data_IF_610563444659
#
_entry.id   IF_610563444659
#
_cell.length_a   1.000
_cell.length_b   1.000
_cell.length_c   1.000
_cell.angle_alpha   90.00
_cell.angle_beta   90.00
_cell.angle_gamma   90.00
#
_symmetry.space_group_name_H-M   'P 1'
#
loop_
_entity.id
_entity.type
_entity.pdbx_description
1 polymer ?
#
# COMPACT_ATOMS: atom_id res chain seq x y z
N UNK A 1 -19.58 -51.23 1.97
CA UNK A 1 -20.00 -50.49 2.49
C UNK A 1 -19.23 -50.18 3.73
N UNK A 2 -18.94 -48.71 3.85
CA UNK A 2 -18.06 -48.19 4.87
C UNK A 2 -17.93 -46.82 4.25
N UNK A 3 -18.74 -45.54 4.78
CA UNK A 3 -19.05 -44.22 4.54
C UNK A 3 -18.22 -43.66 5.28
N UNK A 4 -17.03 -42.97 4.84
CA UNK A 4 -15.84 -42.52 5.97
C UNK A 4 -16.71 -40.58 5.76
N UNK A 5 -17.14 -39.95 7.04
CA UNK A 5 -17.57 -38.78 6.50
C UNK A 5 -16.46 -37.77 5.91
N UNK A 6 -16.92 -36.67 5.22
CA UNK A 6 -16.21 -35.24 5.11
C UNK A 6 -15.72 -35.00 6.12
N UNK A 7 -14.26 -34.43 5.84
CA UNK A 7 -13.75 -33.67 7.20
C UNK A 7 -14.66 -32.10 7.21
N UNK A 8 -13.95 -31.74 8.49
CA UNK A 8 -14.19 -30.52 8.54
C UNK A 8 -13.77 -29.43 8.22
N UNK A 9 -14.62 -28.57 7.27
CA UNK A 9 -13.96 -27.79 6.72
C UNK A 9 -13.57 -26.56 8.33
N UNK A 10 -12.41 -26.02 7.80
CA UNK A 10 -12.15 -25.01 8.98
C UNK A 10 -12.30 -23.61 7.77
N UNK A 11 -13.47 -23.04 7.84
CA UNK A 11 -13.40 -21.46 7.82
C UNK A 11 -11.99 -20.63 8.03
N UNK A 12 -11.19 -20.50 7.28
CA UNK A 12 -10.52 -19.52 7.85
C UNK A 12 -11.23 -18.15 7.46
N UNK A 13 -12.04 -17.76 8.25
CA UNK A 13 -12.53 -16.28 7.94
C UNK A 13 -11.03 -15.20 7.95
N UNK A 14 -10.78 -14.34 7.11
CA UNK A 14 -9.94 -13.51 7.39
C UNK A 14 -10.76 -12.06 7.64
N UNK A 15 -10.00 -11.95 8.52
CA UNK A 15 -10.19 -10.64 9.77
C UNK A 15 -10.92 -9.57 8.69
N UNK A 16 -10.82 -9.44 7.61
CA UNK A 16 -11.73 -8.73 6.74
C UNK A 16 -13.21 -8.97 6.31
N UNK A 17 -12.82 -10.24 6.58
CA UNK A 17 -14.92 -10.77 6.44
C UNK A 17 -15.54 -10.63 7.99
N UNK A 18 -15.06 -10.44 8.80
CA UNK A 18 -15.48 -10.16 10.08
C UNK A 18 -15.85 -8.48 9.79
N UNK A 19 -14.86 -7.66 9.77
CA UNK A 19 -15.32 -6.60 9.54
C UNK A 19 -15.95 -5.78 8.37
N UNK A 20 -16.13 -6.63 7.23
CA UNK A 20 -17.27 -6.53 6.14
C UNK A 20 -18.64 -6.47 6.62
N UNK A 21 -18.93 -7.71 7.72
CA UNK A 21 -19.98 -8.35 8.15
C UNK A 21 -20.33 -7.47 9.65
N UNK A 22 -19.70 -6.69 9.52
CA UNK A 22 -20.25 -5.22 11.19
C UNK A 22 -21.21 -4.56 10.76
N UNK A 23 -21.70 -4.12 9.49
CA UNK A 23 -22.64 -3.16 8.54
C UNK A 23 -24.12 -3.38 8.99
N UNK A 24 -24.84 -3.89 10.10
CA UNK A 24 -26.03 -4.28 10.09
C UNK A 24 -26.55 -4.23 11.91
N UNK A 25 -26.29 -3.70 12.81
CA UNK A 25 -27.32 -3.51 14.42
C UNK A 25 -27.09 -1.99 14.51
N UNK A 26 -27.89 -1.00 14.39
CA UNK A 26 -28.98 -0.39 15.04
C UNK A 26 -29.31 -0.71 16.21
N UNK A 27 -29.18 0.16 17.28
CA UNK A 27 -29.40 -0.26 18.51
C UNK A 27 -29.72 0.59 19.71
N UNK A 28 -30.09 1.66 19.57
CA UNK A 28 -29.87 2.92 20.71
C UNK A 28 -30.11 2.31 21.87
N UNK A 29 -29.96 3.24 23.29
CA UNK A 29 -30.26 3.02 24.45
C UNK A 29 -30.16 4.18 24.80
N UNK A 30 -30.57 5.05 25.37
CA UNK A 30 -30.37 6.26 25.58
C UNK A 30 -30.98 5.99 27.74
N UNK A 31 -30.30 6.50 28.85
CA UNK A 31 -30.37 6.72 30.04
C UNK A 31 -29.48 7.10 31.33
N UNK A 32 -30.15 7.67 32.33
CA UNK A 32 -29.33 9.29 32.84
C UNK A 32 -29.46 8.81 34.13
N UNK A 33 -28.44 9.63 34.69
CA UNK A 33 -28.46 9.60 36.42
C UNK A 33 -26.79 9.12 36.93
N UNK A 34 -25.97 9.93 37.75
CA UNK A 34 -26.28 11.34 38.21
C UNK A 34 -25.31 11.50 39.41
N UNK A 35 -24.91 12.18 40.31
CA UNK A 35 -24.35 12.60 41.88
C UNK A 35 -23.01 13.08 41.44
N UNK A 36 -22.81 14.31 41.98
CA UNK A 36 -21.75 15.31 42.82
C UNK A 36 -21.15 14.74 43.49
N UNK A 37 -19.72 15.17 44.15
CA UNK A 37 -19.32 15.48 45.10
C UNK A 37 -17.78 16.55 44.53
N UNK A 38 -18.08 17.35 45.36
CA UNK A 38 -17.17 18.85 45.52
C UNK A 38 -15.77 18.34 46.28
N UNK A 39 -15.52 19.19 45.80
CA UNK A 39 -13.99 19.55 46.93
C UNK A 39 -12.61 18.71 46.14
N UNK A 40 -11.61 19.86 45.97
CA UNK A 40 -11.31 21.69 46.83
C UNK A 40 -9.82 21.94 45.91
N UNK A 41 -9.27 22.96 46.12
CA UNK A 41 -8.32 23.97 46.44
C UNK A 41 -6.90 23.76 45.84
N UNK A 42 -6.12 24.53 45.43
CA UNK A 42 -5.80 25.77 44.64
C UNK A 42 -4.34 25.90 44.63
N UNK A 43 -4.15 27.33 43.67
CA UNK A 43 -2.61 28.28 44.54
C UNK A 43 -1.78 27.79 43.48
N UNK A 44 -1.31 28.43 42.13
CA UNK A 44 -0.84 29.38 42.10
C UNK A 44 0.85 29.66 41.78
N UNK A 45 1.60 30.46 40.77
CA UNK A 45 0.84 31.51 40.08
C UNK A 45 2.12 32.26 39.08
N UNK A 46 2.00 32.63 37.98
CA UNK A 46 2.94 33.67 37.33
C UNK A 46 4.46 33.78 37.09
N UNK A 47 5.01 34.23 36.16
CA UNK A 47 5.97 34.20 35.78
C UNK A 47 6.75 33.73 33.92
N UNK A 48 6.84 35.39 33.27
CA UNK A 48 7.63 35.12 32.06
C UNK A 48 8.47 35.40 31.62
N UNK A 49 9.57 34.51 31.01
CA UNK A 49 10.84 35.40 30.62
C UNK A 49 10.90 34.79 29.13
N UNK A 50 10.92 35.67 28.14
CA UNK A 50 12.12 34.96 26.67
C UNK A 50 13.26 35.12 26.74
N UNK A 51 13.93 33.94 26.36
CA UNK A 51 15.76 34.12 25.53
C UNK A 51 15.14 33.33 24.29
N UNK A 52 15.54 34.62 23.31
CA UNK A 52 16.02 34.10 21.91
C UNK A 52 17.24 33.53 22.02
N UNK A 53 17.54 32.09 21.67
CA UNK A 53 18.80 31.37 21.23
C UNK A 53 18.51 30.74 20.11
N UNK A 54 19.46 31.40 18.89
CA UNK A 54 19.77 30.58 17.59
C UNK A 54 20.05 29.18 17.96
N UNK A 55 18.85 27.92 18.00
CA UNK A 55 19.35 26.53 18.55
C UNK A 55 19.51 26.00 16.68
N UNK A 56 20.23 25.40 16.19
CA UNK A 56 20.63 24.00 15.31
C UNK A 56 19.17 23.53 15.30
N UNK A 57 18.63 22.64 14.29
CA UNK A 57 17.19 21.97 14.96
C UNK A 57 17.53 20.69 15.37
N UNK A 58 17.50 20.41 16.81
CA UNK A 58 17.71 19.59 17.63
C UNK A 58 16.83 18.53 16.95
N UNK A 59 17.29 17.58 17.36
CA UNK A 59 16.90 16.27 16.78
C UNK A 59 15.49 15.89 17.37
N UNK A 60 14.54 15.16 16.36
CA UNK A 60 13.47 15.42 16.93
C UNK A 60 12.93 14.59 18.63
N UNK A 61 12.26 15.26 19.19
CA UNK A 61 12.06 14.43 20.73
C UNK A 61 11.12 13.61 20.70
N UNK A 62 11.77 12.31 20.99
CA UNK A 62 11.37 11.07 21.37
C UNK A 62 10.49 10.77 22.58
N UNK A 63 9.27 10.99 22.29
CA UNK A 63 8.26 11.40 23.39
C UNK A 63 7.47 10.03 24.32
N UNK A 64 8.13 8.77 23.55
CA UNK A 64 6.95 7.83 24.04
C UNK A 64 7.56 6.43 23.94
N UNK A 65 7.18 5.60 24.74
CA UNK A 65 7.40 4.05 25.02
C UNK A 65 7.12 3.55 23.52
N UNK A 66 7.69 3.69 22.21
CA UNK A 66 7.19 3.35 21.22
C UNK A 66 8.71 4.16 19.84
N UNK A 67 9.44 4.46 21.04
CA UNK A 67 10.69 4.96 20.01
C UNK A 67 10.13 5.35 18.63
N UNK A 68 9.35 5.95 18.13
CA UNK A 68 8.97 6.88 17.51
C UNK A 68 9.19 8.34 17.24
N UNK A 69 9.43 8.95 16.45
CA UNK A 69 9.86 10.57 16.06
C UNK A 69 8.36 11.33 16.65
N UNK A 70 8.39 12.57 17.03
CA UNK A 70 7.22 13.16 16.97
C UNK A 70 7.61 13.67 15.58
N UNK A 71 6.46 13.40 14.39
CA UNK A 71 6.55 14.00 13.38
C UNK A 71 5.40 14.88 13.24
N UNK A 72 5.43 16.63 12.41
CA UNK A 72 4.50 17.31 12.42
C UNK A 72 3.10 16.61 11.35
N UNK A 73 2.16 17.17 11.60
CA UNK A 73 1.12 16.48 10.76
C UNK A 73 0.57 18.19 10.20
N UNK A 74 0.15 17.44 8.75
CA UNK A 74 -0.75 18.62 7.90
C UNK A 74 -2.36 18.76 8.79
N UNK A 75 -2.74 20.06 9.23
CA UNK A 75 -3.71 20.66 10.17
C UNK A 75 -5.21 20.01 9.49
N UNK A 76 -5.46 20.36 8.43
CA UNK A 76 -6.25 20.44 7.05
C UNK A 76 -6.28 19.51 5.89
N UNK A 77 -5.69 18.43 6.25
CA UNK A 77 -5.16 17.47 4.41
C UNK A 77 -6.57 17.61 3.40
N UNK A 78 -6.40 17.93 2.43
CA UNK A 78 -6.92 17.88 1.07
C UNK A 78 -7.90 16.79 1.20
N UNK A 79 -9.14 16.14 0.38
CA UNK A 79 -9.79 15.61 -0.28
C UNK A 79 -9.24 14.68 -1.32
N UNK A 80 -7.69 14.67 -1.43
CA UNK A 80 -6.86 14.36 -2.69
C UNK A 80 -5.43 13.84 -2.39
N UNK A 81 -4.95 13.59 -3.36
CA UNK A 81 -3.52 13.16 -3.20
C UNK A 81 -2.50 14.58 -3.21
N UNK A 82 -2.21 14.54 -1.88
CA UNK A 82 -1.09 15.34 -1.51
C UNK A 82 0.33 15.27 -0.89
N UNK A 83 1.41 16.26 -0.92
CA UNK A 83 2.56 16.23 -0.39
C UNK A 83 2.54 16.17 1.08
N UNK A 84 3.15 14.83 1.78
CA UNK A 84 3.43 15.00 3.60
C UNK A 84 3.94 15.78 3.76
N UNK A 85 4.32 15.91 4.91
CA UNK A 85 5.01 16.67 5.90
C UNK A 85 6.67 16.82 5.99
N UNK A 86 6.95 14.67 5.35
CA UNK A 86 8.22 14.11 5.86
C UNK A 86 8.38 12.77 5.00
N UNK A 87 9.46 12.11 3.70
CA UNK A 87 9.76 11.18 4.01
C UNK A 87 10.12 10.33 5.31
N UNK A 88 9.02 8.58 5.29
CA UNK A 88 10.09 8.13 6.16
C UNK A 88 11.72 7.63 5.88
N UNK A 89 12.15 7.26 6.63
CA UNK A 89 13.54 6.24 6.35
C UNK A 89 13.42 4.82 6.93
N UNK A 90 14.17 3.95 6.23
CA UNK A 90 13.46 2.68 6.25
C UNK A 90 14.99 1.64 6.41
N UNK A 91 15.09 0.77 6.79
CA UNK A 91 15.46 -0.08 6.75
C UNK A 91 15.55 -1.14 5.41
N UNK A 92 16.21 -1.46 4.63
CA UNK A 92 15.69 -2.33 3.18
C UNK A 92 16.81 -3.43 3.64
N UNK A 93 15.75 -4.89 3.93
CA UNK A 93 16.80 -6.42 4.12
C UNK A 93 16.74 -7.35 3.41
N UNK A 94 17.94 -7.85 2.95
CA UNK A 94 17.80 -8.87 1.65
C UNK A 94 16.67 -9.24 1.28
N UNK A 95 16.60 -9.49 -0.10
CA UNK A 95 15.55 -9.49 -0.88
C UNK A 95 15.27 -11.38 -0.62
N UNK A 96 14.64 -11.63 -0.26
CA UNK A 96 14.65 -13.29 -0.40
C UNK A 96 13.47 -13.75 -1.56
N UNK A 97 14.10 -14.78 -2.29
CA UNK A 97 13.16 -15.32 -3.45
C UNK A 97 12.49 -17.17 -3.16
N UNK A 98 11.33 -16.74 -3.20
CA UNK A 98 10.35 -18.17 -2.87
C UNK A 98 9.39 -18.73 -4.06
N UNK A 99 10.16 -19.37 -4.83
CA UNK A 99 9.08 -19.76 -5.71
C UNK A 99 9.25 -18.88 -7.17
N UNK A 100 8.02 -18.69 -7.83
CA UNK A 100 7.79 -17.69 -8.47
C UNK A 100 7.73 -16.37 -7.87
N UNK A 101 7.89 -16.55 -6.65
CA UNK A 101 7.88 -14.93 -5.97
C UNK A 101 9.21 -14.65 -5.27
N UNK A 102 9.32 -13.34 -5.68
CA UNK A 102 10.69 -12.81 -4.41
C UNK A 102 9.88 -11.53 -3.54
N UNK A 103 10.76 -11.18 -2.35
CA UNK A 103 10.30 -10.60 -1.37
C UNK A 103 11.25 -9.41 -0.50
N UNK A 104 11.01 -8.42 -0.14
CA UNK A 104 12.02 -7.12 -0.07
C UNK A 104 11.32 -7.03 1.63
N UNK A 105 11.13 -7.43 2.29
CA UNK A 105 11.01 -6.95 3.56
C UNK A 105 11.55 -5.52 3.74
N UNK A 106 11.12 -4.78 4.41
CA UNK A 106 11.73 -3.15 5.03
C UNK A 106 11.18 -3.06 6.19
N UNK A 107 11.87 -2.35 7.20
CA UNK A 107 11.63 -1.53 8.57
C UNK A 107 11.94 -0.44 9.17
N UNK A 108 10.87 -0.03 9.80
CA UNK A 108 10.86 1.60 10.19
C UNK A 108 10.32 1.34 11.22
N UNK A 109 10.60 2.99 12.17
CA UNK A 109 9.23 3.26 13.83
C UNK A 109 8.01 2.67 12.80
N UNK A 110 7.20 2.63 14.07
CA UNK A 110 6.34 2.20 14.17
C UNK A 110 5.29 3.48 14.29
N UNK A 111 4.30 3.96 12.85
CA UNK A 111 3.71 4.87 12.48
C UNK A 111 2.66 4.90 12.28
N UNK A 112 1.82 5.90 12.00
CA UNK A 112 0.30 5.92 12.10
C UNK A 112 0.02 5.56 10.49
N UNK A 113 -1.33 4.83 10.33
CA UNK A 113 -1.77 4.16 8.89
C UNK A 113 -3.04 4.66 8.97
N UNK A 114 -3.80 4.03 8.22
CA UNK A 114 -5.48 4.09 7.52
C UNK A 114 -5.87 3.26 6.76
N UNK A 115 -6.70 2.65 7.95
CA UNK A 115 -7.68 1.50 7.04
C UNK A 115 -8.67 2.20 6.89
N UNK A 116 -9.25 1.47 5.35
CA UNK A 116 -10.47 1.80 4.48
C UNK A 116 -11.68 0.92 4.93
N UNK A 117 -12.32 0.67 5.15
CA UNK A 117 -13.85 0.21 4.93
C UNK A 117 -14.81 0.75 4.11
N UNK A 118 -15.60 0.51 3.33
CA UNK A 118 -16.55 1.23 2.40
C UNK A 118 -15.62 2.41 2.41
N UNK A 119 -16.47 3.44 2.45
CA UNK A 119 -15.62 5.26 1.94
C UNK A 119 -15.38 5.47 3.92
N UNK A 120 -15.46 4.50 4.77
CA UNK A 120 -14.73 5.57 6.32
C UNK A 120 -13.55 4.74 6.34
N UNK A 121 -12.30 5.91 7.04
CA UNK A 121 -11.23 5.46 7.58
C UNK A 121 -11.35 5.49 8.43
N UNK A 122 -10.27 4.50 9.37
CA UNK A 122 -9.87 4.53 11.20
C UNK A 122 -8.04 4.53 10.91
N UNK A 123 -8.00 5.49 11.93
CA UNK A 123 -5.82 5.42 11.49
C UNK A 123 -6.08 4.31 13.02
N UNK A 124 -5.34 3.57 12.22
CA UNK A 124 -3.81 2.42 13.44
C UNK A 124 -2.67 3.67 14.06
N UNK A 125 -2.77 4.16 15.03
CA UNK A 125 -1.92 4.76 16.08
C UNK A 125 -0.93 3.86 16.90
N UNK A 126 0.02 3.54 16.39
CA UNK A 126 1.02 2.72 17.46
C UNK A 126 1.17 3.05 19.01
N UNK A 127 0.69 1.93 20.24
CA UNK A 127 0.33 1.75 21.14
C UNK A 127 2.14 1.78 22.25
N UNK A 128 2.87 0.75 21.32
CA UNK A 128 4.01 -0.16 21.88
C UNK A 128 5.18 0.32 20.87
N UNK A 129 6.00 0.03 21.85
CA UNK A 129 7.80 -0.48 20.90
C UNK A 129 7.43 -1.34 20.04
N UNK A 130 8.15 -1.27 18.97
CA UNK A 130 7.87 -2.51 18.03
C UNK A 130 8.92 -1.68 16.27
N UNK A 131 8.25 -2.22 15.22
CA UNK A 131 8.47 -2.00 13.84
C UNK A 131 7.23 -2.08 13.26
N UNK A 132 6.97 -0.85 11.80
CA UNK A 132 6.21 -0.73 11.10
C UNK A 132 7.08 -2.22 10.29
N UNK A 133 6.80 -3.31 10.23
CA UNK A 133 7.73 -4.05 9.22
C UNK A 133 6.28 -3.70 7.95
N UNK A 134 7.64 -3.91 6.83
CA UNK A 134 6.31 -4.10 5.14
C UNK A 134 7.00 -5.16 4.28
N UNK A 135 6.59 -5.12 3.45
CA UNK A 135 7.34 -6.33 2.25
C UNK A 135 6.31 -6.20 1.36
N UNK A 136 7.30 -6.00 0.27
CA UNK A 136 6.48 -5.88 -1.30
C UNK A 136 7.21 -7.27 -1.99
N UNK A 137 6.11 -7.29 -2.82
CA UNK A 137 6.01 -8.98 -3.50
C UNK A 137 5.89 -8.49 -4.93
N UNK A 138 6.75 -9.51 -5.53
CA UNK A 138 7.12 -9.17 -7.22
C UNK A 138 7.36 -10.57 -7.91
N UNK A 139 6.40 -10.59 -8.71
CA UNK A 139 6.93 -12.00 -9.86
C UNK A 139 8.22 -11.75 -9.66
N UNK A 140 9.10 -12.65 -9.13
CA UNK A 140 10.89 -13.01 -9.56
C UNK A 140 11.34 -13.10 -10.93
N UNK A 141 10.61 -13.77 -11.75
CA UNK A 141 10.61 -13.96 -13.62
C UNK A 141 10.77 -12.34 -13.89
N UNK A 142 9.46 -11.45 -13.92
CA UNK A 142 9.27 -10.18 -14.80
C UNK A 142 9.67 -9.11 -13.69
N UNK A 143 9.71 -8.78 -12.69
CA UNK A 143 10.25 -8.05 -11.63
C UNK A 143 8.23 -7.43 -11.89
N UNK A 144 7.55 -7.62 -11.79
CA UNK A 144 6.46 -7.11 -11.81
C UNK A 144 5.75 -7.40 -9.90
N UNK A 145 5.59 -5.90 -9.01
CA UNK A 145 4.85 -6.05 -8.07
C UNK A 145 3.63 -6.48 -8.22
N UNK A 146 2.77 -7.52 -7.96
CA UNK A 146 1.64 -8.04 -7.38
C UNK A 146 0.71 -7.58 -6.36
N UNK A 147 0.05 -6.43 -6.95
CA UNK A 147 -1.02 -5.46 -6.46
C UNK A 147 -1.90 -6.27 -5.79
N UNK A 148 -1.85 -7.08 -5.21
CA UNK A 148 -3.68 -8.19 -4.98
C UNK A 148 -2.93 -8.68 -3.37
N UNK A 149 -4.35 -8.75 -2.56
CA UNK A 149 -4.54 -9.11 -1.27
C UNK A 149 -4.00 -10.51 -1.75
N UNK A 150 -2.40 -11.30 -1.44
CA UNK A 150 -1.95 -12.75 -0.88
C UNK A 150 -2.47 -13.16 0.34
N UNK A 151 -3.49 -12.52 0.62
CA UNK A 151 -3.86 -13.72 1.93
C UNK A 151 -2.52 -13.67 3.30
N UNK A 152 -1.78 -12.43 2.88
CA UNK A 152 -0.29 -13.27 3.65
C UNK A 152 -0.60 -13.06 5.20
N UNK A 153 0.28 -14.00 6.19
CA UNK A 153 0.31 -14.67 7.26
C UNK A 153 1.91 -13.69 7.96
N UNK A 154 1.86 -13.38 8.70
CA UNK A 154 3.45 -13.12 9.68
C UNK A 154 3.22 -13.98 10.76
N UNK A 155 4.76 -14.73 10.78
CA UNK A 155 5.20 -15.41 12.45
C UNK A 155 5.92 -14.59 12.32
N UNK A 156 5.92 -14.31 13.23
CA UNK A 156 7.48 -13.43 14.68
C UNK A 156 7.82 -14.38 16.04
N UNK A 157 9.05 -14.82 15.62
CA UNK A 157 9.85 -15.58 16.42
C UNK A 157 11.16 -14.98 17.14
N UNK A 158 11.30 -15.19 18.47
CA UNK A 158 12.77 -15.06 18.94
C UNK A 158 13.39 -16.27 19.99
N UNK A 159 14.68 -16.86 19.47
CA UNK A 159 14.91 -17.67 20.38
C UNK A 159 14.22 -19.20 20.07
N UNK A 160 13.07 -18.87 19.19
CA UNK A 160 12.37 -20.26 18.92
C UNK A 160 10.86 -20.16 19.76
N UNK A 161 11.01 -18.95 20.46
CA UNK A 161 9.39 -18.67 20.77
C UNK A 161 8.91 -17.71 20.14
N UNK A 162 7.07 -17.94 20.23
CA UNK A 162 6.26 -17.32 19.11
C UNK A 162 6.19 -15.59 20.06
N UNK A 163 6.62 -14.36 19.18
CA UNK A 163 6.58 -13.30 19.36
C UNK A 163 4.95 -12.68 19.11
N UNK A 164 4.89 -12.64 18.18
CA UNK A 164 3.52 -12.24 17.55
C UNK A 164 3.05 -13.26 15.93
N UNK A 165 2.03 -13.29 16.06
CA UNK A 165 1.07 -13.29 14.63
C UNK A 165 0.29 -12.75 13.89
N UNK A 166 -0.04 -12.38 12.89
CA UNK A 166 -0.78 -11.71 12.14
C UNK A 166 -0.67 -11.93 11.11
N UNK A 167 -2.14 -10.92 10.07
CA UNK A 167 -2.23 -10.71 8.82
C UNK A 167 -1.70 -9.47 8.51
N UNK A 168 -0.26 -9.16 8.06
CA UNK A 168 -0.49 -7.41 7.62
C UNK A 168 -1.55 -7.31 6.71
N UNK A 169 -1.23 -6.04 6.52
CA UNK A 169 -2.50 -5.06 5.65
C UNK A 169 -1.87 -4.83 4.33
N UNK A 170 -2.71 -5.06 3.15
CA UNK A 170 -2.53 -4.63 1.54
C UNK A 170 -2.50 -3.26 1.80
N UNK A 171 -1.35 -2.46 1.57
CA UNK A 171 -0.94 -0.98 1.69
C UNK A 171 -0.96 -0.13 0.22
N UNK A 172 -1.29 1.38 -0.03
CA UNK A 172 -0.29 1.88 -1.19
C UNK A 172 0.25 2.96 0.09
N UNK A 173 1.48 3.58 -0.45
CA UNK A 173 1.80 4.67 -0.20
C UNK A 173 2.82 5.25 -1.69
N UNK A 174 3.51 6.57 -1.18
CA UNK A 174 3.37 7.25 -2.26
C UNK A 174 5.14 6.35 -2.58
N UNK A 175 6.27 6.32 -1.73
CA UNK A 175 7.21 6.28 -1.96
C UNK A 175 7.61 4.67 -2.35
N UNK A 176 6.88 3.62 -1.70
CA UNK A 176 7.08 2.42 -2.20
C UNK A 176 5.84 1.71 -2.72
N UNK A 177 4.77 2.35 -3.31
CA UNK A 177 3.70 1.95 -3.97
C UNK A 177 3.04 0.92 -3.14
N UNK A 178 2.27 -0.19 -3.94
CA UNK A 178 1.76 -1.27 -3.13
C UNK A 178 2.21 -2.06 -2.63
N UNK A 179 2.11 -2.45 -1.39
CA UNK A 179 3.07 -2.99 -0.33
C UNK A 179 2.17 -3.49 0.47
N UNK A 180 2.63 -5.16 1.98
CA UNK A 180 2.07 -5.56 2.74
C UNK A 180 2.89 -4.58 4.06
N UNK A 181 2.02 -4.18 5.07
CA UNK A 181 2.64 -3.48 6.35
C UNK A 181 1.79 -3.71 7.43
N UNK A 182 2.46 -3.67 9.15
CA UNK A 182 1.80 -3.34 10.24
C UNK A 182 2.46 -3.46 10.58
N UNK A 183 2.38 -2.02 12.23
CA UNK A 183 2.90 -2.46 13.28
C UNK A 183 3.12 -3.50 14.68
N UNK A 184 4.03 -3.77 14.35
CA UNK A 184 4.79 -5.02 15.19
C UNK A 184 5.17 -4.47 16.62
N UNK A 185 4.68 -5.28 17.51
CA UNK A 185 5.46 -4.86 18.70
C UNK A 185 6.41 -5.60 19.44
N UNK A 186 7.40 -4.84 19.55
CA UNK A 186 8.65 -5.66 20.09
C UNK A 186 8.95 -5.36 21.42
N UNK A 187 8.91 -6.07 22.47
CA UNK A 187 8.74 -6.41 23.86
C UNK A 187 10.29 -6.21 24.07
N UNK A 188 11.34 -6.22 23.68
CA UNK A 188 12.64 -6.22 24.24
C UNK A 188 14.04 -6.41 22.95
N UNK A 189 14.90 -5.88 22.63
CA UNK A 189 15.60 -5.94 21.88
C UNK A 189 16.08 -6.89 21.44
N UNK A 190 16.64 -7.22 20.50
CA UNK A 190 17.45 -8.98 20.07
C UNK A 190 16.98 -8.92 18.39
N UNK A 191 17.56 -10.43 18.21
CA UNK A 191 17.19 -10.87 16.98
C UNK A 191 16.15 -11.33 16.67
N UNK A 192 14.64 -11.31 15.58
CA UNK A 192 13.95 -11.92 15.69
C UNK A 192 13.80 -12.40 14.17
N UNK A 193 13.37 -13.81 14.37
CA UNK A 193 13.02 -14.28 12.99
C UNK A 193 11.71 -14.04 12.29
N UNK A 194 11.24 -13.47 11.26
CA UNK A 194 9.84 -13.92 10.62
C UNK A 194 9.71 -14.76 9.35
N UNK A 195 9.00 -15.14 9.74
CA UNK A 195 8.43 -16.28 8.79
C UNK A 195 6.91 -15.47 7.68
N UNK A 196 7.15 -15.35 6.74
CA UNK A 196 5.73 -14.66 6.01
C UNK A 196 5.61 -15.60 4.53
N UNK A 197 4.05 -15.82 5.21
CA UNK A 197 3.37 -17.31 4.36
C UNK A 197 2.43 -16.38 3.28
N UNK A 198 2.88 -16.52 2.02
CA UNK A 198 2.35 -16.10 0.77
C UNK A 198 1.28 -17.45 0.47
N UNK A 199 -0.10 -17.20 0.42
CA UNK A 199 -1.17 -18.17 0.02
C UNK A 199 -1.33 -17.44 -1.92
N UNK A 200 -1.65 -18.93 -2.36
CA UNK A 200 -1.62 -18.71 -3.84
C UNK A 200 -2.91 -17.74 -4.62
N UNK A 201 -1.68 -17.01 -5.49
CA UNK A 201 -2.96 -16.02 -6.07
C UNK A 201 -3.73 -16.55 -7.03
N UNK A 202 -5.62 -15.82 -6.28
CA UNK A 202 -6.55 -16.04 -7.62
C UNK A 202 -7.51 -16.72 -6.72
N UNK A 203 -8.65 -17.19 -7.70
CA UNK A 203 -9.43 -17.65 -7.26
C UNK A 203 -11.02 -16.62 -7.35
N UNK A 204 -11.36 -16.77 -6.03
CA UNK A 204 -12.59 -15.41 -5.99
C UNK A 204 -12.30 -14.02 -6.08
N UNK A 205 -10.78 -14.12 -5.56
CA UNK A 205 -10.17 -12.64 -5.17
C UNK A 205 -9.81 -12.03 -6.90
N UNK A 206 -8.94 -12.47 -7.59
CA UNK A 206 -8.25 -12.08 -8.68
C UNK A 206 -8.24 -12.66 -10.07
N UNK A 207 -8.79 -12.51 -11.14
CA UNK A 207 -8.60 -13.13 -12.22
C UNK A 207 -7.12 -13.32 -12.85
N UNK A 208 -6.64 -14.56 -13.04
CA UNK A 208 -5.17 -14.25 -13.37
C UNK A 208 -5.38 -14.58 -15.13
N UNK A 209 -4.29 -13.80 -15.87
CA UNK A 209 -4.42 -14.44 -17.68
C UNK A 209 -3.34 -13.75 -17.74
N UNK A 210 -2.68 -14.34 -18.89
CA UNK A 210 -1.48 -14.42 -19.63
C UNK A 210 -0.84 -15.78 -19.19
N UNK A 211 0.88 -15.21 -19.31
CA UNK A 211 1.88 -16.32 -18.77
C UNK A 211 1.19 -16.29 -16.91
N UNK A 212 0.47 -15.74 -16.16
CA UNK A 212 0.22 -16.03 -14.82
C UNK A 212 -0.62 -16.96 -14.64
N UNK A 213 -1.50 -16.98 -16.10
CA UNK A 213 -2.77 -18.06 -15.60
C UNK A 213 -2.88 -19.47 -14.52
N UNK A 214 -1.45 -19.64 -15.01
CA UNK A 214 -1.19 -21.06 -14.10
C UNK A 214 0.11 -21.05 -13.26
N UNK A 215 0.52 -19.77 -12.77
CA UNK A 215 1.43 -19.22 -12.11
C UNK A 215 0.74 -18.96 -10.68
N UNK A 216 1.98 -19.40 -9.61
CA UNK A 216 1.23 -18.54 -8.30
C UNK A 216 0.22 -19.39 -7.85
N UNK A 217 -0.05 -20.73 -8.06
CA UNK A 217 -1.12 -21.72 -7.48
C UNK A 217 -0.61 -22.46 -6.25
N UNK A 218 0.76 -22.56 -5.51
CA UNK A 218 0.75 -22.91 -4.57
C UNK A 218 1.31 -21.91 -3.57
N UNK A 219 1.15 -22.18 -2.32
CA UNK A 219 1.64 -21.53 -0.62
C UNK A 219 3.11 -21.53 -1.23
N UNK A 220 4.15 -20.49 -0.70
CA UNK A 220 5.21 -20.23 -0.17
C UNK A 220 5.50 -19.48 1.14
N UNK A 221 6.61 -20.04 1.78
CA UNK A 221 6.77 -19.18 2.69
C UNK A 221 8.28 -18.69 2.97
N UNK A 222 8.33 -17.44 3.16
CA UNK A 222 9.87 -16.28 3.16
C UNK A 222 10.00 -16.47 4.41
N UNK A 223 11.51 -16.68 4.37
CA UNK A 223 11.98 -16.32 6.21
C UNK A 223 13.33 -15.36 5.58
N UNK A 224 13.16 -14.46 6.92
CA UNK A 224 13.79 -13.91 7.15
C UNK A 224 14.36 -13.35 8.46
N UNK A 225 15.27 -12.45 8.83
CA UNK A 225 15.74 -12.18 10.50
C UNK A 225 16.55 -10.94 10.61
N UNK A 226 16.33 -10.45 11.33
CA UNK A 226 16.61 -8.96 11.70
C UNK A 226 16.92 -8.50 13.02
N UNK A 227 17.91 -7.72 13.42
CA UNK A 227 18.02 -6.81 14.45
C UNK A 227 17.75 -5.88 14.94
N UNK A 228 16.62 -5.82 15.95
CA UNK A 228 16.21 -4.88 16.49
C UNK A 228 17.11 -3.99 17.85
N UNK A 229 17.35 -2.97 17.61
CA UNK A 229 18.45 -2.74 18.21
C UNK A 229 18.46 -0.83 18.40
N UNK A 230 19.31 -0.41 19.24
CA UNK A 230 19.33 0.73 19.28
C UNK A 230 19.73 1.48 18.20
N UNK A 231 20.95 0.88 17.20
CA UNK A 231 21.27 1.49 16.38
C UNK A 231 20.33 1.50 15.20
N UNK A 232 19.76 0.31 14.64
CA UNK A 232 18.67 0.29 13.64
C UNK A 232 17.37 1.79 14.12
N UNK A 233 17.09 1.60 15.15
CA UNK A 233 16.02 2.73 15.94
C UNK A 233 16.55 4.10 16.09
N UNK A 234 17.83 4.49 16.16
CA UNK A 234 18.56 5.86 15.62
C UNK A 234 18.82 5.97 14.04
N UNK A 235 18.85 5.01 13.52
CA UNK A 235 18.94 4.99 11.93
C UNK A 235 17.86 5.98 11.31
N UNK A 236 16.69 4.68 11.56
CA UNK A 236 15.33 5.03 10.68
C UNK A 236 14.62 6.31 11.32
N UNK A 237 14.87 6.71 12.64
CA UNK A 237 14.33 8.35 13.08
C UNK A 237 15.33 9.16 12.41
N UNK A 238 16.63 9.04 12.60
CA UNK A 238 17.65 10.31 12.30
C UNK A 238 17.79 10.62 10.71
N UNK A 239 17.34 9.24 9.79
CA UNK A 239 17.00 9.58 8.21
C UNK A 239 15.75 10.05 7.76
N UNK A 240 15.19 10.54 8.86
CA UNK A 240 13.53 11.16 8.25
C UNK A 240 13.76 12.21 7.54
N UNK A 241 13.69 12.77 6.32
CA UNK A 241 13.79 13.45 5.28
C UNK A 241 12.25 15.14 5.21
N UNK A 242 12.81 15.57 6.22
CA UNK A 242 11.38 16.78 6.17
C UNK A 242 11.21 17.73 4.84
N UNK A 243 10.03 18.18 4.42
CA UNK A 243 9.86 18.33 3.86
C UNK A 243 9.32 19.83 3.63
N UNK A 244 9.64 21.41 3.00
CA UNK A 244 9.52 22.16 3.06
C UNK A 244 8.09 22.70 3.58
N UNK A 245 7.97 23.39 4.68
CA UNK A 245 6.55 23.59 5.50
C UNK A 245 5.69 24.49 4.26
N UNK A 246 6.21 24.89 3.73
CA UNK A 246 5.22 25.30 2.60
C UNK A 246 4.46 24.65 1.67
N UNK A 247 5.22 23.66 1.67
CA UNK A 247 4.83 22.73 0.37
C UNK A 247 3.94 21.48 1.44
N UNK A 248 3.38 21.78 2.61
CA UNK A 248 3.33 20.61 3.08
C UNK A 248 1.61 21.02 2.64
N UNK A 249 1.02 19.55 2.16
CA UNK A 249 -0.75 19.41 1.69
C UNK A 249 -0.46 19.87 0.26
N UNK A 250 0.11 20.80 -0.27
CA UNK A 250 0.32 20.71 -1.26
C UNK A 250 -0.24 19.38 -2.50
N UNK A 251 -0.88 19.67 -3.44
CA UNK A 251 -1.41 18.62 -4.22
C UNK A 251 0.09 17.98 -5.34
N UNK A 252 0.24 16.80 -5.08
CA UNK A 252 1.33 16.07 -5.12
C UNK A 252 1.83 14.52 -4.79
N UNK A 253 2.49 14.12 -5.13
CA UNK A 253 2.84 12.77 -4.51
C UNK A 253 5.04 13.00 -4.50
N UNK A 254 5.38 12.71 -3.32
CA UNK A 254 6.87 12.40 -3.08
C UNK A 254 7.25 11.22 -4.29
N UNK A 255 8.32 11.14 -4.63
CA UNK A 255 9.10 10.58 -5.63
C UNK A 255 9.26 8.80 -5.29
N UNK A 256 8.96 7.92 -5.99
CA UNK A 256 9.12 6.73 -5.31
C UNK A 256 10.23 6.56 -5.71
N UNK A 257 11.16 5.51 -3.97
CA UNK A 257 12.02 5.16 -4.12
C UNK A 257 12.84 4.12 -4.45
N UNK A 258 12.60 3.45 -6.17
CA UNK A 258 12.84 2.91 -6.68
C UNK A 258 14.06 3.24 -7.31
N UNK A 259 15.23 2.48 -6.89
CA UNK A 259 16.52 2.69 -7.68
C UNK A 259 17.60 3.57 -6.51
N UNK A 260 17.21 3.69 -5.27
CA UNK A 260 18.04 4.49 -4.46
C UNK A 260 19.10 3.39 -3.96
N UNK A 261 19.37 2.26 -4.45
CA UNK A 261 20.53 1.71 -4.72
C UNK A 261 21.75 2.07 -5.47
N UNK A 262 22.38 3.22 -5.23
CA UNK A 262 23.88 3.49 -5.91
C UNK A 262 23.38 5.05 -6.45
N UNK A 263 23.92 6.19 -5.72
CA UNK A 263 24.49 6.84 -6.28
C UNK A 263 24.81 8.11 -5.07
N UNK A 264 25.70 7.95 -4.20
CA UNK A 264 26.59 9.27 -3.80
C UNK A 264 27.54 9.95 -5.15
N UNK A 265 26.33 10.73 -5.37
CA UNK A 265 27.19 11.66 -6.46
C UNK A 265 26.84 12.71 -6.08
N UNK A 266 27.05 13.67 -4.83
CA UNK A 266 27.37 15.04 -5.05
C UNK A 266 27.54 15.94 -6.66
N UNK A 267 26.96 16.83 -6.43
CA UNK A 267 26.85 17.79 -7.72
C UNK A 267 27.67 17.69 -8.75
N UNK A 268 26.81 17.91 -10.03
CA UNK A 268 27.78 18.40 -10.95
C UNK A 268 27.32 19.38 -12.21
N UNK A 269 27.13 20.48 -11.79
CA UNK A 269 27.69 21.16 -13.07
C UNK A 269 28.96 21.03 -13.52
N UNK A 270 29.27 21.18 -15.17
CA UNK A 270 30.54 21.55 -15.66
C UNK A 270 31.48 19.81 -15.49
N UNK A 271 31.32 19.13 -17.15
CA UNK A 271 32.17 19.46 -17.78
C UNK A 271 33.87 18.28 -18.18
N UNK A 272 32.56 17.13 -18.66
CA UNK A 272 33.99 16.68 -20.03
C UNK A 272 35.40 15.76 -19.51
N UNK A 273 35.11 14.88 -20.62
CA UNK A 273 36.71 14.17 -20.91
C UNK A 273 36.60 13.01 -20.43
N UNK A 274 36.85 11.49 -21.43
CA UNK A 274 37.37 10.08 -21.85
C UNK A 274 38.17 9.83 -20.58
N UNK A 275 37.45 8.51 -20.26
CA UNK A 275 38.71 7.67 -20.17
C UNK A 275 38.01 6.28 -19.79
N UNK A 276 38.82 5.12 -20.79
CA UNK A 276 38.56 3.79 -21.01
C UNK A 276 39.06 3.00 -19.83
N UNK A 277 38.27 1.85 -19.27
CA UNK A 277 38.47 1.18 -18.28
C UNK A 277 37.68 0.05 -18.28
N UNK A 278 38.44 -0.96 -17.94
CA UNK A 278 37.81 -2.66 -18.15
C UNK A 278 36.85 -3.47 -17.45
N UNK A 279 36.27 -3.99 -18.13
CA UNK A 279 34.90 -4.74 -17.96
C UNK A 279 36.15 -6.13 -17.05
N UNK A 280 35.71 -6.02 -16.15
CA UNK A 280 36.09 -7.17 -15.20
C UNK A 280 34.58 -7.73 -13.97
N UNK A 281 33.97 -8.56 -14.39
CA UNK A 281 32.86 -9.05 -13.97
C UNK A 281 32.68 -9.67 -12.23
N UNK A 282 31.39 -10.07 -12.18
CA UNK A 282 30.58 -10.73 -10.86
C UNK A 282 30.53 -9.76 -10.02
N UNK A 283 29.55 -9.50 -9.18
CA UNK A 283 28.44 -10.33 -9.46
C UNK A 283 27.27 -9.65 -7.95
N UNK A 284 26.26 -9.79 -8.68
CA UNK A 284 24.78 -8.45 -7.80
C UNK A 284 24.23 -7.31 -8.54
N UNK A 285 23.66 -7.40 -9.71
CA UNK A 285 22.93 -6.46 -9.79
C UNK A 285 21.99 -6.05 -8.12
N UNK A 286 22.50 -4.91 -7.95
CA UNK A 286 21.80 -4.37 -6.90
C UNK A 286 20.57 -4.44 -8.06
N UNK A 287 19.45 -4.92 -7.09
CA UNK A 287 18.10 -4.90 -7.98
C UNK A 287 17.55 -3.96 -7.06
N UNK A 288 17.43 -2.81 -7.43
CA UNK A 288 16.39 -1.85 -6.61
C UNK A 288 14.92 -2.08 -5.98
N UNK A 289 14.65 -1.88 -5.04
CA UNK A 289 13.13 -2.21 -4.70
C UNK A 289 12.09 -1.97 -6.09
N UNK A 290 11.72 -3.16 -6.86
CA UNK A 290 10.60 -2.91 -8.11
C UNK A 290 9.28 -1.87 -7.13
N UNK A 291 8.79 -1.11 -7.99
CA UNK A 291 7.86 -0.54 -7.76
C UNK A 291 6.28 -0.64 -8.59
N UNK A 292 5.46 -0.26 -7.77
CA UNK A 292 4.31 -0.70 -8.53
C UNK A 292 4.20 -0.03 -9.54
N UNK A 293 3.88 0.99 -10.28
CA UNK A 293 3.68 1.40 -11.39
C UNK A 293 3.21 1.02 -12.38
N UNK A 294 1.96 1.42 -13.04
CA UNK A 294 1.42 1.08 -14.07
C UNK A 294 1.73 1.10 -15.25
N UNK A 295 1.97 1.07 -16.33
CA UNK A 295 2.60 1.68 -17.73
C UNK A 295 1.76 2.84 -17.74
N UNK A 296 2.40 3.69 -18.46
CA UNK A 296 1.72 4.88 -19.52
C UNK A 296 0.26 4.34 -19.94
N UNK A 297 -0.33 5.47 -19.81
CA UNK A 297 -1.76 5.34 -20.41
C UNK A 297 -1.75 4.80 -21.94
N UNK A 298 -1.03 5.26 -22.71
CA UNK A 298 -0.57 5.24 -23.59
C UNK A 298 0.01 4.11 -24.69
N UNK A 299 0.41 2.98 -23.44
CA UNK A 299 1.51 2.05 -23.58
C UNK A 299 0.63 1.00 -23.54
N UNK A 300 -1.00 1.28 -23.27
CA UNK A 300 -2.37 0.21 -23.77
C UNK A 300 -2.73 0.01 -24.53
N UNK A 301 -2.87 -1.39 -25.49
CA UNK A 301 -3.51 -1.58 -26.19
C UNK A 301 -4.70 -1.25 -26.55
N UNK A 302 -5.23 -1.15 -27.71
CA UNK A 302 -6.62 -1.44 -28.12
C UNK A 302 -7.30 -0.03 -28.56
N UNK A 303 -8.66 0.59 -28.35
CA UNK A 303 -8.97 1.82 -28.96
C UNK A 303 -9.39 2.87 -27.17
N UNK A 304 -8.40 3.91 -27.29
CA UNK A 304 -9.04 5.06 -26.41
C UNK A 304 -10.13 5.35 -25.90
N UNK A 305 -10.43 4.84 -25.09
CA UNK A 305 -11.90 5.69 -24.16
C UNK A 305 -12.00 6.82 -23.39
N UNK A 306 -10.37 7.50 -23.37
CA UNK A 306 -10.41 8.01 -22.60
C UNK A 306 -9.56 7.72 -20.86
N UNK A 307 -9.46 8.79 -20.30
CA UNK A 307 -8.60 8.86 -19.53
C UNK A 307 -9.80 9.60 -18.00
N UNK A 308 -10.63 9.49 -17.23
CA UNK A 308 -11.31 9.91 -16.66
C UNK A 308 -10.89 9.92 -15.19
N UNK A 309 -11.40 11.05 -14.48
CA UNK A 309 -11.05 10.90 -13.06
C UNK A 309 -12.22 10.85 -11.94
N UNK A 310 -12.18 10.53 -10.57
CA UNK A 310 -12.78 10.32 -9.71
C UNK A 310 -12.55 10.32 -8.48
N UNK A 311 -12.74 10.97 -7.40
CA UNK A 311 -11.79 11.01 -5.99
C UNK A 311 -10.58 10.95 -6.39
N UNK A 312 -10.00 11.94 -7.30
CA UNK A 312 -8.12 12.60 -7.33
C UNK A 312 -8.00 10.92 -8.49
N UNK A 313 -8.59 9.63 -8.16
CA UNK A 313 -7.76 8.72 -9.10
C UNK A 313 -8.22 9.10 -10.63
N UNK A 314 -6.93 8.68 -11.27
CA UNK A 314 -7.12 8.49 -12.79
C UNK A 314 -7.88 7.46 -13.31
N UNK A 315 -8.86 7.07 -14.15
CA UNK A 315 -8.95 5.43 -14.70
C UNK A 315 -8.42 5.29 -16.15
N UNK A 316 -7.80 4.64 -16.71
CA UNK A 316 -7.41 4.54 -17.88
C UNK A 316 -8.52 3.69 -18.56
N UNK A 317 -8.97 3.99 -19.78
CA UNK A 317 -10.07 3.23 -20.14
C UNK A 317 -10.03 3.19 -21.45
N UNK A 318 -9.88 1.01 -22.13
CA UNK A 318 -9.27 0.90 -22.99
C UNK A 318 -10.58 -0.20 -23.63
N UNK A 319 -10.65 -0.20 -25.16
CA UNK A 319 -11.62 -1.04 -25.90
C UNK A 319 -10.88 -2.25 -26.35
N UNK A 320 -10.55 -3.26 -26.45
CA UNK A 320 -9.96 -4.22 -27.04
C UNK A 320 -10.85 -5.13 -27.77
N UNK A 321 -10.77 -5.01 -29.37
CA UNK A 321 -11.87 -5.23 -30.06
C UNK A 321 -11.26 -7.04 -30.44
N UNK A 322 -10.18 -7.22 -30.58
CA UNK A 322 -9.97 -8.85 -30.54
C UNK A 322 -8.34 -8.98 -29.67
N UNK A 323 -8.57 -9.55 -28.61
CA UNK A 323 -7.98 -9.81 -27.36
C UNK A 323 -7.90 -11.32 -27.06
N UNK A 324 -7.02 -11.52 -26.31
CA UNK A 324 -6.70 -13.25 -25.42
C UNK A 324 -7.83 -12.89 -24.33
N UNK A 325 -8.30 -12.09 -23.41
CA UNK A 325 -9.02 -12.33 -22.59
C UNK A 325 -10.34 -12.35 -22.66
N UNK A 326 -10.91 -12.26 -23.61
CA UNK A 326 -12.27 -13.03 -24.14
C UNK A 326 -12.03 -13.92 -25.42
N UNK A 327 -13.37 -14.77 -25.30
CA UNK A 327 -13.09 -15.86 -26.62
C UNK A 327 -13.73 -15.50 -27.63
N UNK A 328 -14.66 -14.61 -27.32
CA UNK A 328 -16.28 -14.25 -28.25
C UNK A 328 -16.63 -12.87 -28.73
N UNK A 329 -16.17 -12.02 -27.79
CA UNK A 329 -16.53 -10.40 -27.72
C UNK A 329 -15.12 -9.80 -27.76
N UNK A 330 -15.21 -8.31 -28.00
CA UNK A 330 -14.53 -7.16 -26.96
C UNK A 330 -13.90 -7.82 -25.64
N UNK A 331 -13.14 -6.56 -25.13
CA UNK A 331 -12.75 -6.73 -23.75
C UNK A 331 -12.80 -5.52 -23.32
N UNK A 332 -13.53 -4.36 -22.21
CA UNK A 332 -13.59 -3.24 -22.12
C UNK A 332 -12.28 -3.43 -20.72
N UNK A 333 -11.26 -2.76 -20.58
CA UNK A 333 -9.85 -2.81 -19.78
C UNK A 333 -10.11 -1.42 -19.31
N UNK A 334 -10.38 -0.92 -17.79
CA UNK A 334 -10.42 -0.45 -16.71
C UNK A 334 -9.13 -0.29 -16.02
N UNK A 335 -8.26 0.72 -15.74
CA UNK A 335 -7.14 0.30 -14.86
C UNK A 335 -7.06 1.90 -14.07
N UNK A 336 -7.60 1.49 -13.16
CA UNK A 336 -7.51 2.65 -11.83
C UNK A 336 -5.94 2.89 -11.20
N UNK A 337 -5.85 4.43 -10.80
CA UNK A 337 -4.21 4.40 -10.59
C UNK A 337 -4.46 6.22 -10.26
N UNK A 338 -3.64 5.96 -9.12
CA UNK A 338 -2.97 7.61 -8.34
C UNK A 338 -2.59 8.16 -9.37
N UNK A 339 -2.90 9.31 -9.45
CA UNK A 339 -2.69 10.61 -10.37
C UNK A 339 -1.37 10.79 -10.51
N UNK A 340 -0.47 10.44 -9.94
CA UNK A 340 1.15 11.18 -9.87
C UNK A 340 2.54 9.59 -10.03
N UNK A 341 1.96 8.63 -9.46
CA UNK A 341 2.85 7.38 -9.09
C UNK A 341 2.42 6.73 -9.71
N UNK A 342 1.32 6.96 -10.77
CA UNK A 342 0.63 5.48 -10.89
C UNK A 342 0.02 4.34 -10.50
N UNK A 343 0.70 4.54 -9.42
CA UNK A 343 0.34 3.21 -8.04
C UNK A 343 -1.63 2.56 -8.47
N UNK A 344 -1.59 1.73 -8.81
CA UNK A 344 -2.83 0.88 -9.09
C UNK A 344 -3.55 0.50 -7.48
N UNK A 345 -4.70 0.72 -8.17
CA UNK A 345 -5.94 0.83 -6.95
C UNK A 345 -6.52 -0.64 -6.93
N UNK A 346 -5.86 -1.64 -6.32
CA UNK A 346 -6.65 -2.80 -6.05
C UNK A 346 -7.68 -2.71 -5.08
N UNK A 347 -8.50 -3.85 -5.09
CA UNK A 347 -9.66 -4.47 -4.06
C UNK A 347 -10.71 -3.12 -4.09
N UNK A 348 -10.94 -3.01 -5.74
CA UNK A 348 -12.15 -1.84 -5.39
C UNK A 348 -13.29 -2.81 -6.19
N UNK A 349 -14.38 -2.18 -5.87
CA UNK A 349 -15.79 -2.89 -6.64
C UNK A 349 -16.08 -2.19 -7.93
N UNK A 350 -16.64 -2.49 -8.90
CA UNK A 350 -16.60 -1.66 -10.12
C UNK A 350 -17.43 -2.42 -11.13
N UNK A 351 -18.19 -1.41 -11.58
CA UNK A 351 -19.77 -1.78 -12.75
C UNK A 351 -19.01 -0.53 -13.92
N UNK A 352 -20.00 -1.46 -14.91
CA UNK A 352 -20.19 -0.60 -15.80
C UNK A 352 -21.83 -0.72 -16.13
N UNK A 353 -22.38 0.16 -16.42
CA UNK A 353 -23.90 0.09 -17.08
C UNK A 353 -23.80 1.10 -18.32
N UNK A 354 -25.13 0.68 -19.16
CA UNK A 354 -25.35 1.32 -20.19
C UNK A 354 -25.28 0.37 -21.55
N UNK A 355 -24.62 0.69 -22.82
CA UNK A 355 -24.17 -0.23 -23.69
C UNK A 355 -23.41 -1.69 -23.59
N UNK A 356 -22.51 -1.58 -22.22
CA UNK A 356 -22.21 -2.55 -21.71
C UNK A 356 -22.86 -2.47 -20.34
N UNK A 357 -22.89 -3.69 -19.84
CA UNK A 357 -23.40 -3.58 -18.45
C UNK A 357 -23.11 -4.71 -17.92
N UNK A 358 -22.24 -4.32 -16.23
CA UNK A 358 -21.87 -5.92 -15.96
C UNK A 358 -20.96 -5.62 -14.38
N UNK A 359 -20.49 -6.48 -13.76
CA UNK A 359 -19.09 -6.01 -12.59
C UNK A 359 -17.70 -6.41 -13.73
N UNK A 360 -17.26 -5.05 -13.40
CA UNK A 360 -15.58 -5.55 -13.96
C UNK A 360 -14.57 -6.48 -12.83
N UNK A 361 -13.70 -7.08 -13.72
CA UNK A 361 -13.29 -8.24 -12.60
C UNK A 361 -12.28 -7.98 -12.77
N UNK A 362 -11.70 -7.76 -11.25
CA UNK A 362 -10.21 -7.37 -11.23
C UNK A 362 -9.19 -8.71 -11.76
N UNK A 363 -8.42 -7.98 -12.43
CA UNK A 363 -7.49 -9.30 -12.87
C UNK A 363 -5.88 -8.37 -13.18
N UNK A 364 -4.89 -10.02 -12.99
CA UNK A 364 -3.88 -9.38 -12.97
C UNK A 364 -2.89 -9.98 -14.19
N UNK A 365 -2.16 -9.45 -14.81
CA UNK A 365 -2.06 -10.11 -16.23
C UNK A 365 -0.17 -9.72 -16.83
N UNK A 366 0.22 -10.56 -17.13
CA UNK A 366 1.85 -10.12 -16.95
C UNK A 366 2.30 -9.52 -18.47
N UNK A 367 1.40 -8.71 -19.26
CA UNK A 367 1.65 -7.68 -20.24
C UNK A 367 0.57 -6.33 -19.77
N UNK A 368 -0.43 -6.73 -19.10
CA UNK A 368 -1.03 -5.70 -18.89
C UNK A 368 -1.10 -4.88 -17.65
N UNK A 369 -0.55 -5.77 -16.63
CA UNK A 369 -0.86 -5.50 -15.28
C UNK A 369 -1.78 -5.73 -14.63
N UNK A 370 -2.05 -5.05 -13.47
CA UNK A 370 -3.01 -4.77 -12.60
C UNK A 370 -4.23 -3.94 -13.66
N UNK A 371 -5.31 -4.62 -13.51
CA UNK A 371 -6.85 -4.15 -14.33
C UNK A 371 -7.96 -4.28 -13.77
N UNK A 372 -9.55 -3.80 -14.03
CA UNK A 372 -10.43 -4.50 -13.80
C UNK A 372 -10.86 -4.71 -15.55
N UNK A 373 -11.57 -5.79 -15.54
CA UNK A 373 -12.29 -5.71 -16.87
C UNK A 373 -13.80 -6.73 -17.16
N UNK A 374 -14.04 -6.51 -18.06
CA UNK A 374 -15.44 -7.00 -18.91
C UNK A 374 -15.29 -7.79 -20.37
N UNK A 375 -16.05 -8.49 -20.65
CA UNK A 375 -16.30 -9.17 -22.03
C UNK A 375 -17.36 -8.64 -22.56
N UNK A 376 -17.35 -7.63 -23.87
CA UNK A 376 -18.19 -7.50 -23.99
C UNK A 376 -18.01 -6.53 -25.68
N UNK A 377 -19.20 -6.37 -26.27
CA UNK A 377 -18.87 -5.80 -27.70
C UNK A 377 -19.16 -4.48 -27.39
N UNK A 378 -18.57 -3.75 -27.95
CA UNK A 378 -18.81 -1.84 -27.94
C UNK A 378 -18.60 -1.14 -29.61
N UNK A 379 -19.43 -0.61 -30.09
CA UNK A 379 -19.73 0.17 -31.08
C UNK A 379 -19.67 1.75 -30.70
N UNK A 380 -18.88 2.21 -32.17
CA UNK A 380 -18.40 4.11 -32.10
C UNK A 380 -19.71 4.28 -31.67
N UNK A 381 -19.90 5.32 -31.11
CA UNK A 381 -21.48 6.47 -30.70
C UNK A 381 -21.82 5.55 -29.51
N UNK A 382 -21.34 4.38 -28.45
CA UNK A 382 -22.02 4.00 -27.72
C UNK A 382 -21.74 4.81 -26.78
N UNK A 383 -22.29 4.70 -25.13
CA UNK A 383 -22.30 5.80 -24.27
C UNK A 383 -22.28 4.33 -22.78
N UNK A 384 -21.13 4.27 -21.93
CA UNK A 384 -20.67 3.47 -20.86
C UNK A 384 -20.86 4.74 -19.43
N UNK A 385 -21.32 4.03 -18.81
CA UNK A 385 -20.90 4.68 -17.44
C UNK A 385 -20.05 4.25 -16.15
N UNK A 386 -19.19 4.22 -16.02
CA UNK A 386 -18.20 3.58 -15.08
C UNK A 386 -18.53 4.14 -13.62
N UNK A 387 -19.33 3.02 -12.96
CA UNK A 387 -19.58 3.18 -11.06
C UNK A 387 -18.36 2.45 -10.51
N UNK A 388 -18.30 3.24 -9.68
CA UNK A 388 -17.83 2.76 -8.06
C UNK A 388 -18.47 2.12 -7.10
N UNK A 389 -18.88 0.93 -7.27
CA UNK A 389 -19.53 0.63 -6.09
C UNK A 389 -18.91 0.33 -4.65
N UNK A 390 -17.28 0.12 -4.36
CA UNK A 390 -16.64 0.73 -3.50
C UNK A 390 -15.23 1.10 -3.76
N UNK A 391 -14.81 2.11 -3.13
CA UNK A 391 -13.17 2.12 -3.30
C UNK A 391 -12.40 1.40 -3.17
N UNK A 392 -10.77 1.35 -3.40
CA UNK A 392 -10.13 0.31 -3.27
C UNK A 392 -9.72 0.21 -1.51
N UNK A 393 -10.23 -1.07 -1.55
CA UNK A 393 -10.33 -1.50 -0.02
C UNK A 393 -8.91 -1.66 0.40
N UNK A 394 -7.67 -1.00 0.55
CA UNK A 394 -6.34 -1.04 0.97
C UNK A 394 -6.18 0.22 1.98
N UNK A 395 -4.98 -0.34 2.83
CA UNK A 395 -4.67 1.01 3.83
C UNK A 395 -3.84 1.95 3.03
N UNK A 396 -3.77 3.18 3.78
CA UNK A 396 -3.42 4.04 3.26
C UNK A 396 -2.12 4.92 4.36
N UNK A 397 -1.09 4.91 3.85
CA UNK A 397 0.09 5.83 4.81
C UNK A 397 -0.92 7.07 4.02
N UNK A 398 0.23 7.91 4.45
CA UNK A 398 0.06 9.73 4.60
C UNK A 398 -0.10 10.26 3.17
N UNK A 399 -0.52 11.33 3.22
CA UNK A 399 -0.76 12.02 1.64
C UNK A 399 -1.39 10.96 0.73
N UNK A 400 -2.06 9.97 1.34
CA UNK A 400 -3.33 9.27 0.58
C UNK A 400 -4.68 9.18 1.58
N UNK A 401 -4.41 9.33 2.38
CA UNK A 401 -5.27 9.07 3.62
C UNK A 401 -6.40 9.60 3.35
N UNK A 402 -7.12 10.67 2.76
CA UNK A 402 -8.03 11.31 2.23
C UNK A 402 -8.73 11.32 0.72
N UNK A 403 -7.64 10.54 0.47
CA UNK A 403 -7.71 10.29 -1.20
C UNK A 403 -8.52 9.30 -1.74
N UNK A 404 -9.38 8.64 -3.00
CA UNK A 404 -9.86 7.97 -3.22
C UNK A 404 -11.04 7.16 -2.64
N UNK A 405 -11.95 7.87 -1.28
CA UNK A 405 -12.99 7.66 -0.32
C UNK A 405 -14.27 7.97 -1.18
N UNK A 406 -14.92 9.32 -2.02
CA UNK A 406 -15.92 9.68 -2.51
C UNK A 406 -15.40 9.56 -4.02
N UNK A 407 -16.24 8.59 -4.72
CA UNK A 407 -15.91 8.47 -6.09
C UNK A 407 -16.75 8.56 -6.55
N UNK A 408 -17.81 9.58 -7.00
CA UNK A 408 -18.65 9.28 -8.47
C UNK A 408 -18.70 8.98 -9.77
N UNK A 409 -19.78 8.04 -10.46
CA UNK A 409 -19.56 7.62 -11.61
C UNK A 409 -18.90 8.43 -12.42
N UNK A 410 -18.66 8.46 -13.83
CA UNK A 410 -17.79 8.23 -14.76
C UNK A 410 -18.51 8.27 -16.18
N UNK A 411 -18.63 9.21 -16.79
CA UNK A 411 -19.30 8.36 -18.29
C UNK A 411 -18.27 8.55 -19.16
N UNK A 412 -18.29 7.78 -19.84
CA UNK A 412 -17.60 6.98 -21.15
C UNK A 412 -17.72 7.27 -22.01
N UNK A 413 -17.85 7.89 -23.23
CA UNK A 413 -18.25 7.37 -24.61
C UNK A 413 -17.10 6.78 -25.44
N UNK A 414 -17.89 6.00 -26.72
CA UNK A 414 -17.07 5.33 -27.43
C UNK A 414 -16.69 5.81 -28.81
N UNK A 415 -15.26 6.51 -29.29
CA UNK A 415 -15.31 7.68 -30.37
C UNK A 415 -15.94 7.08 -31.67
#
# INVERSE_FOLDING_TARGET
MTRHPPGRRTDRLSRRAFLAAGAAATGALAGCIGGDDEDGNGNGGNGTNGDEGDGEPSSPDVVNSSNAPTTPSVEDPPDAVYLPTHQESMEHLETVEAGEYAVMPMLTYPHKFWLVSGTEREAVTPDSTGVHLMATVWDAETGEVLPVDTGAQLRLTRDGDLVDQRAPWPMISQTMGFHFGDNVPLPEQGTYTVEFDLTPLGGDTVRKTGEFADRFTEPRTVRFEFEFDQEFQESVVNGVEYLDEDRWGEPGALDPMAGMGGMDDNGGDSGGMDDESEDDGNGGMEMGMPFSDLQPADAYPGQDLGTPTSGDATFVVRYLEETRLSEDSGYLLVSPRTPYNRVPLADMALSVEGSLEGELVQTLDSELGHHYGIAGDLASGEQLELVVESPPQVARHRGYETAFLEMPSMGVEVP
#
